data_IF_005244081852
#
_entry.id   IF_005244081852
#
_cell.length_a   1.000
_cell.length_b   1.000
_cell.length_c   1.000
_cell.angle_alpha   90.00
_cell.angle_beta   90.00
_cell.angle_gamma   90.00
#
_symmetry.space_group_name_H-M   'P 1'
#
loop_
_entity.id
_entity.type
_entity.pdbx_description
1 polymer ?
#
# COMPACT_ATOMS: atom_id res chain seq x y z
N UNK A 1 4.75 25.24 16.78
CA UNK A 1 4.02 25.35 17.82
C UNK A 1 4.56 24.03 18.78
N UNK A 2 4.91 24.44 20.29
CA UNK A 2 5.74 23.60 20.86
C UNK A 2 5.46 22.06 21.26
N UNK A 3 6.62 21.50 20.94
CA UNK A 3 7.07 20.14 21.25
C UNK A 3 7.01 20.15 22.93
N UNK A 4 7.21 18.58 23.85
CA UNK A 4 7.82 18.41 24.38
C UNK A 4 7.40 18.24 26.30
N UNK A 5 7.43 16.65 26.37
CA UNK A 5 7.05 16.47 27.98
C UNK A 5 8.28 16.78 28.97
N UNK A 6 7.58 17.34 30.20
CA UNK A 6 8.72 17.28 31.25
C UNK A 6 8.71 16.24 31.92
N UNK A 7 10.23 15.37 31.86
CA UNK A 7 10.54 14.04 32.75
C UNK A 7 11.30 15.31 34.03
N UNK A 8 10.83 14.69 34.87
CA UNK A 8 11.48 15.27 36.56
C UNK A 8 11.88 13.67 37.16
N UNK A 9 12.90 13.46 37.64
CA UNK A 9 13.50 11.69 38.06
C UNK A 9 13.14 12.07 39.92
N UNK A 10 12.69 10.26 39.82
CA UNK A 10 12.80 9.18 41.58
C UNK A 10 12.90 9.78 43.03
N UNK A 11 12.68 8.88 43.63
CA UNK A 11 12.12 8.98 44.49
C UNK A 11 12.08 8.64 45.84
N UNK A 12 10.80 9.19 46.97
CA UNK A 12 11.36 8.49 48.44
C UNK A 12 10.18 8.19 49.24
N UNK A 13 10.32 7.18 49.79
CA UNK A 13 9.53 6.88 51.50
C UNK A 13 8.56 6.36 51.15
N UNK A 14 7.69 5.55 51.33
CA UNK A 14 7.87 4.60 52.45
C UNK A 14 6.91 5.11 53.84
N UNK A 15 5.49 4.43 53.65
CA UNK A 15 5.09 4.57 55.31
C UNK A 15 3.94 3.60 55.65
N UNK A 16 3.89 2.73 56.02
CA UNK A 16 2.79 1.98 56.83
C UNK A 16 3.42 1.08 57.36
N UNK A 17 3.65 0.92 59.09
CA UNK A 17 2.89 0.80 60.09
C UNK A 17 2.63 -0.72 60.11
N UNK A 18 3.52 -1.85 61.05
CA UNK A 18 2.65 -1.91 62.25
C UNK A 18 3.82 -2.98 62.83
N UNK A 19 4.13 -3.34 64.15
CA UNK A 19 4.54 -3.84 65.03
C UNK A 19 4.31 -5.56 64.73
N UNK A 20 5.15 -5.98 64.96
CA UNK A 20 5.07 -7.10 66.28
C UNK A 20 6.77 -7.71 66.84
N UNK A 21 7.21 -7.91 67.77
CA UNK A 21 7.84 -8.07 68.27
C UNK A 21 8.04 -9.56 68.72
N UNK A 22 8.93 -10.76 68.49
CA UNK A 22 9.17 -11.51 68.99
C UNK A 22 9.98 -12.80 68.94
N UNK A 23 11.16 -13.74 69.67
CA UNK A 23 12.18 -14.00 68.97
C UNK A 23 12.33 -15.44 68.24
N UNK A 24 12.76 -15.92 67.47
CA UNK A 24 13.76 -16.88 67.05
C UNK A 24 15.19 -17.84 68.09
N UNK A 25 14.43 -18.45 68.59
CA UNK A 25 15.53 -19.80 69.18
C UNK A 25 14.97 -20.99 68.22
N UNK A 26 16.07 -21.32 67.47
CA UNK A 26 16.30 -22.93 67.45
C UNK A 26 17.49 -23.02 66.13
N UNK A 27 17.93 -24.82 66.87
CA UNK A 27 18.73 -25.70 67.46
C UNK A 27 19.95 -26.18 66.79
N UNK A 28 20.19 -26.88 67.50
CA UNK A 28 21.52 -27.81 67.55
C UNK A 28 23.09 -27.82 66.77
N UNK A 29 24.13 -27.90 66.74
CA UNK A 29 24.15 -29.40 67.61
C UNK A 29 25.73 -29.88 68.21
N UNK A 30 25.79 -30.86 69.17
CA UNK A 30 26.88 -31.56 69.18
C UNK A 30 28.45 -30.37 70.07
N UNK A 31 28.72 -31.26 71.13
CA UNK A 31 28.81 -32.55 71.93
C UNK A 31 30.08 -32.99 72.22
N UNK A 32 30.33 -33.75 73.60
CA UNK A 32 31.15 -34.30 73.97
C UNK A 32 31.81 -33.38 75.27
N UNK A 33 31.19 -33.91 76.47
CA UNK A 33 31.91 -35.11 77.98
C UNK A 33 32.78 -34.22 78.70
N UNK A 34 32.90 -34.49 79.84
CA UNK A 34 33.52 -34.45 81.43
C UNK A 34 33.06 -32.94 82.14
N UNK A 35 32.77 -33.09 83.27
CA UNK A 35 33.10 -33.49 84.67
C UNK A 35 33.57 -32.51 85.45
N UNK A 36 33.28 -32.97 86.85
CA UNK A 36 33.88 -32.38 87.83
C UNK A 36 32.95 -30.74 87.85
N UNK A 37 32.50 -31.40 89.24
CA UNK A 37 32.25 -30.53 90.75
C UNK A 37 30.73 -30.65 91.39
N UNK A 38 30.50 -32.34 90.94
CA UNK A 38 29.58 -32.90 92.66
C UNK A 38 30.04 -32.43 93.78
N UNK A 39 29.96 -31.46 94.63
CA UNK A 39 30.93 -31.10 95.91
C UNK A 39 29.97 -29.96 96.95
N UNK A 40 29.25 -29.43 96.03
CA UNK A 40 28.60 -28.14 96.79
C UNK A 40 26.68 -29.05 97.10
N UNK A 41 26.67 -29.54 96.49
CA UNK A 41 25.10 -30.03 96.02
C UNK A 41 24.79 -31.61 97.57
N UNK A 42 25.85 -32.02 97.85
CA UNK A 42 26.17 -33.18 98.75
C UNK A 42 26.17 -32.53 99.87
N UNK A 43 27.41 -31.34 99.88
CA UNK A 43 27.33 -30.56 101.00
C UNK A 43 25.56 -30.18 101.74
N UNK A 44 25.12 -29.66 101.26
CA UNK A 44 23.76 -29.01 101.41
C UNK A 44 22.92 -30.43 101.88
N UNK A 45 22.73 -31.27 101.49
CA UNK A 45 22.18 -32.15 101.83
C UNK A 45 22.27 -32.65 103.27
N UNK A 46 23.65 -32.74 103.63
CA UNK A 46 24.73 -33.57 104.68
C UNK A 46 24.02 -32.43 105.67
N UNK A 47 24.42 -31.06 105.54
CA UNK A 47 23.79 -29.96 106.54
C UNK A 47 22.47 -29.92 107.05
N UNK A 48 21.34 -30.46 106.20
CA UNK A 48 19.79 -30.71 106.70
C UNK A 48 19.89 -31.88 107.18
N UNK A 49 20.81 -32.84 106.95
CA UNK A 49 20.59 -34.24 108.26
C UNK A 49 21.19 -33.89 109.42
N UNK A 50 22.10 -33.03 109.66
CA UNK A 50 22.62 -32.83 111.31
C UNK A 50 22.07 -32.52 111.97
N UNK A 51 21.01 -31.08 111.45
CA UNK A 51 19.74 -30.41 112.26
C UNK A 51 18.83 -31.22 112.50
N UNK A 52 18.81 -32.09 112.26
CA UNK A 52 17.59 -33.19 112.38
C UNK A 52 17.71 -33.98 113.71
N UNK A 53 19.39 -34.14 113.82
CA UNK A 53 19.74 -35.39 114.39
C UNK A 53 19.90 -34.90 116.64
N UNK A 54 20.03 -33.45 116.77
CA UNK A 54 20.01 -33.01 118.11
C UNK A 54 18.88 -32.04 118.73
N UNK A 55 17.94 -33.08 118.84
CA UNK A 55 16.98 -32.19 120.04
C UNK A 55 16.41 -33.14 120.94
N UNK A 56 16.55 -32.63 122.11
CA UNK A 56 16.10 -34.02 123.45
C UNK A 56 14.76 -33.47 123.77
N UNK A 57 14.22 -34.83 123.82
CA UNK A 57 12.47 -34.73 124.38
C UNK A 57 12.08 -34.22 125.40
N UNK A 58 11.41 -32.94 124.63
CA UNK A 58 10.51 -33.00 125.65
C UNK A 58 8.80 -32.84 124.80
N UNK A 59 8.50 -33.41 125.89
CA UNK A 59 6.86 -33.87 125.35
C UNK A 59 6.08 -33.18 126.18
N UNK A 60 5.24 -32.25 125.23
CA UNK A 60 3.63 -32.21 125.03
C UNK A 60 2.92 -31.38 123.70
N UNK A 61 3.42 -31.18 122.39
CA UNK A 61 2.94 -31.20 121.50
C UNK A 61 3.15 -31.73 120.43
N UNK A 62 4.23 -32.59 120.26
CA UNK A 62 4.15 -33.40 119.04
C UNK A 62 3.57 -34.52 118.28
N UNK A 63 2.63 -35.00 118.81
CA UNK A 63 1.66 -35.77 118.24
C UNK A 63 0.70 -34.94 117.08
N UNK A 64 0.03 -33.75 117.48
CA UNK A 64 -0.67 -32.91 116.80
C UNK A 64 0.26 -32.56 114.98
N UNK A 65 1.16 -31.87 114.98
CA UNK A 65 1.92 -30.86 114.47
C UNK A 65 2.64 -32.22 113.13
N UNK A 66 2.85 -33.40 113.82
CA UNK A 66 3.48 -34.09 112.57
C UNK A 66 2.25 -34.70 111.93
N UNK A 67 0.56 -34.74 112.50
CA UNK A 67 -0.27 -35.44 111.37
C UNK A 67 -0.46 -34.17 110.63
N UNK A 68 -0.56 -32.63 110.84
CA UNK A 68 -0.93 -32.08 110.11
C UNK A 68 -0.48 -31.60 108.90
N UNK A 69 1.59 -31.72 109.47
CA UNK A 69 2.62 -32.04 108.24
C UNK A 69 2.17 -33.15 107.36
N UNK A 70 1.94 -34.20 107.66
CA UNK A 70 1.47 -35.55 106.86
C UNK A 70 -0.34 -35.09 105.34
N UNK A 71 -0.93 -34.31 106.13
CA UNK A 71 -2.23 -33.71 105.65
C UNK A 71 -1.33 -32.65 104.94
N UNK A 72 -0.75 -32.02 105.30
CA UNK A 72 -0.18 -31.39 103.97
C UNK A 72 0.65 -31.75 102.79
N UNK A 73 1.01 -32.53 103.18
CA UNK A 73 2.11 -33.65 102.51
C UNK A 73 1.28 -34.13 101.00
N UNK A 74 0.15 -34.55 101.89
CA UNK A 74 -0.91 -35.73 101.24
C UNK A 74 -1.74 -34.59 99.92
N UNK A 75 -2.23 -33.23 100.66
CA UNK A 75 -2.60 -31.88 99.96
C UNK A 75 -1.52 -32.04 98.73
N UNK A 76 -0.37 -31.66 98.85
CA UNK A 76 0.62 -31.12 97.83
C UNK A 76 1.00 -32.34 96.83
N UNK A 77 0.67 -33.57 97.49
CA UNK A 77 0.60 -34.68 96.61
C UNK A 77 -0.97 -34.46 95.24
N UNK A 78 -1.89 -34.70 96.05
CA UNK A 78 -3.04 -34.40 95.03
C UNK A 78 -2.59 -33.09 94.20
N UNK A 79 -2.03 -31.85 94.32
CA UNK A 79 -1.88 -30.67 93.80
C UNK A 79 -0.72 -31.66 92.51
N UNK A 80 0.22 -31.93 93.10
CA UNK A 80 1.37 -32.32 91.96
C UNK A 80 0.43 -33.18 90.88
N UNK A 81 -0.53 -34.39 91.32
CA UNK A 81 -1.24 -35.34 90.65
C UNK A 81 -2.05 -34.30 89.82
N UNK A 82 -2.89 -33.72 90.45
CA UNK A 82 -3.81 -32.45 89.55
C UNK A 82 -2.91 -32.23 88.09
N UNK A 83 -1.62 -31.33 88.66
CA UNK A 83 -0.89 -30.90 87.54
C UNK A 83 -0.28 -31.69 86.80
N UNK A 84 0.42 -33.01 87.16
CA UNK A 84 0.74 -33.79 86.06
C UNK A 84 -0.43 -34.71 85.31
N UNK A 85 -1.88 -34.65 85.73
CA UNK A 85 -3.31 -34.64 85.06
C UNK A 85 -3.16 -33.31 83.60
N UNK A 86 -3.00 -31.74 84.29
CA UNK A 86 -3.07 -31.16 83.30
C UNK A 86 -1.99 -30.65 82.33
N UNK A 87 -0.79 -30.85 82.62
CA UNK A 87 0.51 -31.09 81.49
C UNK A 87 0.08 -32.26 80.96
N UNK A 88 0.05 -33.60 81.08
CA UNK A 88 -0.45 -34.32 80.14
C UNK A 88 -1.43 -33.90 79.37
N UNK A 89 -2.55 -33.38 79.54
CA UNK A 89 -3.58 -33.36 78.84
C UNK A 89 -2.88 -31.89 77.65
N UNK A 90 -2.60 -30.92 77.95
CA UNK A 90 -1.69 -29.81 77.85
C UNK A 90 -0.67 -30.57 76.79
N UNK A 91 0.27 -31.48 76.91
CA UNK A 91 0.84 -32.00 76.10
C UNK A 91 0.27 -33.15 74.91
N UNK A 92 -0.89 -33.43 75.28
CA UNK A 92 -1.55 -34.51 74.21
C UNK A 92 -2.31 -33.30 73.33
N UNK A 93 -2.65 -32.05 73.73
CA UNK A 93 -3.33 -30.95 72.99
C UNK A 93 -2.08 -30.65 71.58
N UNK A 94 -1.29 -30.31 72.44
CA UNK A 94 0.00 -29.69 71.89
C UNK A 94 0.47 -30.68 70.53
N UNK A 95 0.39 -31.70 71.04
CA UNK A 95 1.20 -32.54 69.77
C UNK A 95 0.12 -33.06 68.89
N UNK A 96 -1.32 -33.12 69.30
CA UNK A 96 -2.44 -32.66 68.19
C UNK A 96 -2.53 -31.56 67.28
N UNK A 97 -2.11 -30.59 68.02
CA UNK A 97 -1.82 -28.82 67.04
C UNK A 97 -0.84 -29.22 66.12
N UNK A 98 0.36 -29.96 66.67
CA UNK A 98 2.04 -29.67 66.14
C UNK A 98 1.45 -30.71 64.44
N UNK A 99 0.47 -31.86 64.70
CA UNK A 99 0.05 -32.84 63.93
C UNK A 99 -1.32 -32.16 62.49
N UNK A 100 -1.61 -31.15 63.34
CA UNK A 100 -2.25 -30.34 62.08
C UNK A 100 -2.16 -29.34 61.62
N UNK A 101 -0.72 -28.31 62.23
CA UNK A 101 -0.36 -27.48 61.32
C UNK A 101 0.65 -27.97 60.59
N UNK A 102 1.22 -29.30 60.61
CA UNK A 102 2.04 -29.94 59.80
C UNK A 102 1.48 -30.46 58.68
N UNK A 103 0.32 -30.52 59.04
CA UNK A 103 -0.92 -30.96 57.48
C UNK A 103 -1.12 -29.63 56.43
N UNK A 104 -1.12 -28.40 57.44
CA UNK A 104 -1.90 -27.32 56.62
C UNK A 104 -0.54 -26.59 56.35
N UNK A 105 0.46 -26.66 57.16
CA UNK A 105 1.90 -26.55 55.91
C UNK A 105 1.93 -26.81 54.66
N UNK A 106 2.07 -28.58 54.11
CA UNK A 106 2.28 -28.92 53.29
C UNK A 106 1.13 -28.97 52.69
N UNK A 107 -0.27 -28.69 52.91
CA UNK A 107 -1.31 -27.75 52.05
C UNK A 107 -1.23 -26.59 51.46
N UNK A 108 -0.20 -25.67 52.19
CA UNK A 108 0.13 -24.20 51.79
C UNK A 108 1.38 -24.35 51.06
N UNK A 109 1.71 -25.38 51.30
CA UNK A 109 3.14 -25.50 50.11
C UNK A 109 2.64 -26.14 48.46
N UNK A 110 1.41 -27.05 48.84
CA UNK A 110 1.19 -27.71 47.42
C UNK A 110 0.51 -26.25 46.65
N UNK A 111 -0.34 -25.63 47.40
CA UNK A 111 -0.82 -24.38 46.91
C UNK A 111 -0.05 -23.45 46.64
N UNK A 112 1.27 -22.84 47.32
CA UNK A 112 2.23 -22.15 47.02
C UNK A 112 2.44 -22.60 45.57
N UNK A 113 3.05 -24.11 45.19
CA UNK A 113 3.80 -24.65 43.83
C UNK A 113 2.42 -24.53 42.67
N UNK A 114 1.21 -24.93 42.84
CA UNK A 114 0.13 -24.20 42.50
C UNK A 114 -0.02 -23.24 41.84
N UNK A 115 0.24 -21.79 42.40
CA UNK A 115 -0.54 -21.01 42.62
C UNK A 115 1.00 -20.30 41.61
N UNK A 116 2.68 -21.07 41.36
CA UNK A 116 3.47 -20.71 40.82
C UNK A 116 3.15 -20.63 39.16
N UNK A 117 2.92 -21.95 39.17
CA UNK A 117 2.63 -22.65 38.44
C UNK A 117 1.53 -22.11 37.19
N UNK A 118 0.82 -21.56 37.80
CA UNK A 118 -0.44 -20.60 37.44
C UNK A 118 -0.08 -19.16 36.60
N UNK A 119 1.08 -18.19 37.77
CA UNK A 119 1.66 -17.47 36.90
C UNK A 119 2.57 -17.99 36.12
N UNK A 120 3.41 -18.72 36.02
CA UNK A 120 4.39 -18.90 34.31
C UNK A 120 3.37 -19.18 33.29
N UNK A 121 2.47 -19.84 33.54
CA UNK A 121 1.48 -20.32 32.50
C UNK A 121 1.00 -19.29 32.12
N UNK A 122 0.33 -18.31 32.71
CA UNK A 122 -0.30 -17.13 32.55
C UNK A 122 0.50 -16.10 32.13
N UNK A 123 1.97 -15.77 32.46
CA UNK A 123 2.81 -15.05 31.96
C UNK A 123 3.58 -15.43 30.49
N UNK A 124 3.68 -17.07 30.22
CA UNK A 124 3.82 -17.64 29.05
C UNK A 124 2.92 -17.08 27.75
N UNK A 125 1.52 -17.40 28.44
CA UNK A 125 0.66 -17.26 27.72
C UNK A 125 0.16 -15.85 27.06
N UNK A 126 0.40 -14.44 28.40
CA UNK A 126 0.28 -13.65 27.74
C UNK A 126 1.42 -13.36 26.77
N UNK A 127 3.20 -13.79 26.92
CA UNK A 127 4.09 -12.83 25.81
C UNK A 127 3.80 -13.71 24.56
N UNK A 128 3.05 -15.26 24.56
CA UNK A 128 2.73 -15.56 23.63
C UNK A 128 1.47 -14.86 22.37
N UNK A 129 0.89 -14.44 23.10
CA UNK A 129 -0.66 -13.66 22.64
C UNK A 129 0.36 -12.07 22.15
N UNK A 130 0.94 -11.59 23.25
CA UNK A 130 1.19 -10.33 22.71
C UNK A 130 2.66 -10.64 21.77
N UNK A 131 2.98 -11.28 21.93
CA UNK A 131 4.00 -11.71 20.55
C UNK A 131 3.12 -11.74 19.25
N UNK A 132 2.64 -12.46 19.13
CA UNK A 132 1.23 -12.74 18.00
C UNK A 132 0.94 -11.41 17.77
N UNK A 133 0.24 -10.95 18.83
CA UNK A 133 -0.65 -9.57 18.24
C UNK A 133 0.20 -8.83 17.47
N UNK A 134 1.40 -8.67 18.35
CA UNK A 134 2.55 -7.10 17.71
C UNK A 134 3.06 -7.76 16.13
N UNK A 135 3.33 -8.68 15.90
CA UNK A 135 4.12 -9.14 14.52
C UNK A 135 2.62 -9.08 14.00
N UNK A 136 1.12 -9.43 14.02
CA UNK A 136 0.22 -9.22 13.32
C UNK A 136 -0.47 -8.18 12.71
N UNK A 137 0.15 -6.71 14.28
CA UNK A 137 -0.13 -5.09 13.96
C UNK A 137 1.07 -5.26 12.84
N UNK A 138 2.10 -5.35 13.31
CA UNK A 138 3.63 -4.87 12.42
C UNK A 138 3.44 -5.55 10.74
N UNK A 139 2.81 -6.46 10.37
CA UNK A 139 2.33 -7.20 9.34
C UNK A 139 1.51 -6.10 8.46
N UNK A 140 0.22 -5.50 9.19
CA UNK A 140 -0.73 -4.97 8.60
C UNK A 140 -0.05 -3.75 8.32
N UNK A 141 0.24 -3.54 9.44
CA UNK A 141 0.80 -1.58 9.20
C UNK A 141 1.49 -1.94 7.62
N UNK A 142 2.64 -2.97 7.76
CA UNK A 142 3.39 -3.09 6.41
C UNK A 142 2.29 -3.30 5.21
N UNK A 143 1.66 -3.98 5.14
CA UNK A 143 0.19 -3.91 3.88
C UNK A 143 -0.71 -2.46 3.59
N UNK A 144 -0.66 -1.98 4.54
CA UNK A 144 -1.24 -0.85 4.49
C UNK A 144 -0.36 0.66 4.36
N UNK A 145 0.96 0.50 4.59
CA UNK A 145 1.63 1.09 4.06
C UNK A 145 1.59 0.77 2.72
N UNK A 146 2.44 -0.39 1.98
CA UNK A 146 2.42 -0.55 0.46
C UNK A 146 0.86 -0.06 0.02
N UNK A 147 0.00 -0.56 0.46
CA UNK A 147 -1.35 -0.16 0.00
C UNK A 147 -1.69 1.46 -0.77
N UNK A 148 -1.24 1.69 0.33
CA UNK A 148 -1.19 4.10 0.63
C UNK A 148 -0.21 4.44 -0.71
N UNK A 149 1.07 3.87 -0.95
CA UNK A 149 1.99 3.78 -1.54
C UNK A 149 1.34 3.69 -3.25
N UNK A 150 0.54 2.46 -3.26
CA UNK A 150 0.40 1.59 -4.52
C UNK A 150 -1.02 3.01 -5.11
N UNK A 151 -2.14 3.40 -3.84
CA UNK A 151 -2.83 4.51 -4.35
C UNK A 151 -2.80 5.80 -4.59
N UNK A 152 -1.26 6.24 -3.78
CA UNK A 152 -0.68 7.57 -4.59
C UNK A 152 0.09 7.34 -5.76
N UNK A 153 0.79 6.43 -6.69
CA UNK A 153 1.13 6.04 -7.45
C UNK A 153 -0.37 5.93 -8.29
N UNK A 154 -1.39 5.25 -8.61
CA UNK A 154 -2.34 5.33 -9.28
C UNK A 154 -3.05 6.51 -9.17
N UNK A 155 -3.15 7.21 -8.23
CA UNK A 155 -3.41 8.55 -8.27
C UNK A 155 -2.67 9.47 -9.04
N UNK A 156 -1.46 9.31 -8.87
CA UNK A 156 -0.62 10.18 -9.94
C UNK A 156 -0.22 9.90 -11.49
N UNK A 157 -1.44 8.41 -11.79
CA UNK A 157 -1.06 8.20 -13.04
C UNK A 157 -2.35 8.60 -13.66
N UNK A 158 -3.73 8.30 -12.92
CA UNK A 158 -4.78 8.92 -13.16
C UNK A 158 -5.00 10.46 -13.54
N UNK A 159 -4.16 11.56 -13.09
CA UNK A 159 -3.81 12.64 -13.29
C UNK A 159 -3.54 12.85 -14.49
N UNK A 160 -2.41 11.83 -15.29
CA UNK A 160 -1.60 12.23 -16.17
C UNK A 160 -2.65 11.47 -17.23
N UNK A 161 -3.10 10.37 -17.01
CA UNK A 161 -4.65 10.34 -18.17
C UNK A 161 -5.37 11.45 -18.62
N UNK A 162 -5.96 12.01 -17.36
CA UNK A 162 -6.87 12.96 -17.28
C UNK A 162 -6.26 13.98 -18.10
N UNK A 163 -5.10 14.13 -17.70
CA UNK A 163 -4.52 15.63 -18.64
C UNK A 163 -4.11 15.27 -20.49
N UNK A 164 -3.80 13.96 -20.66
CA UNK A 164 -3.89 13.56 -21.95
C UNK A 164 -5.23 13.34 -22.39
N UNK A 165 -6.13 13.01 -21.72
CA UNK A 165 -7.42 12.70 -22.42
C UNK A 165 -8.07 14.49 -22.58
N UNK A 166 -7.91 15.29 -21.68
CA UNK A 166 -8.29 16.83 -22.03
C UNK A 166 -7.68 17.40 -23.59
N UNK A 167 -6.31 16.97 -23.67
CA UNK A 167 -5.66 17.54 -24.41
C UNK A 167 -5.77 16.86 -25.74
N UNK A 168 -6.59 15.54 -25.62
CA UNK A 168 -6.95 14.76 -26.84
C UNK A 168 -8.28 15.46 -27.34
N UNK A 169 -9.54 15.82 -26.10
CA UNK A 169 -10.78 16.22 -26.18
C UNK A 169 -10.47 17.70 -27.29
N UNK A 170 -9.70 18.13 -26.82
CA UNK A 170 -9.47 19.66 -27.69
C UNK A 170 -8.85 19.70 -29.13
N UNK A 171 -8.21 18.56 -29.23
CA UNK A 171 -7.61 18.63 -30.35
C UNK A 171 -9.11 17.88 -31.45
N UNK A 172 -9.39 17.16 -31.18
CA UNK A 172 -10.66 16.68 -31.72
C UNK A 172 -11.84 17.77 -31.81
N UNK A 173 -11.83 18.33 -30.68
CA UNK A 173 -13.01 19.58 -30.72
C UNK A 173 -12.23 20.57 -31.87
N UNK A 174 -11.14 20.90 -32.33
CA UNK A 174 -10.45 21.69 -33.00
C UNK A 174 -10.33 21.47 -34.29
N UNK A 175 -10.37 19.95 -34.79
CA UNK A 175 -10.69 18.82 -35.73
C UNK A 175 -12.09 19.00 -36.19
N UNK A 176 -13.21 18.82 -35.22
CA UNK A 176 -14.55 19.13 -35.57
C UNK A 176 -15.06 19.98 -36.44
N UNK A 177 -14.17 21.38 -35.94
CA UNK A 177 -14.46 22.41 -36.23
C UNK A 177 -13.54 23.11 -37.76
N UNK A 178 -12.30 22.47 -38.02
CA UNK A 178 -12.20 22.32 -38.93
C UNK A 178 -12.91 21.48 -40.50
N UNK A 179 -13.06 20.54 -39.85
CA UNK A 179 -14.12 19.39 -40.79
C UNK A 179 -15.53 20.41 -40.90
N UNK A 180 -16.14 21.13 -40.13
CA UNK A 180 -17.74 22.04 -40.31
C UNK A 180 -17.29 23.31 -41.73
N UNK A 181 -15.69 23.57 -41.33
CA UNK A 181 -15.42 24.83 -42.42
C UNK A 181 -15.83 23.97 -43.57
N UNK A 182 -14.92 23.12 -43.80
CA UNK A 182 -14.93 22.06 -44.88
C UNK A 182 -16.18 21.65 -45.41
N UNK A 183 -17.06 21.24 -44.83
CA UNK A 183 -18.45 20.97 -45.28
C UNK A 183 -19.20 21.77 -45.63
N UNK A 184 -18.89 23.18 -45.10
CA UNK A 184 -19.91 24.37 -45.23
C UNK A 184 -19.34 24.59 -46.71
N UNK A 185 -17.81 24.63 -47.13
CA UNK A 185 -17.51 24.72 -48.23
C UNK A 185 -17.24 23.88 -49.82
N UNK A 186 -18.01 22.48 -49.15
CA UNK A 186 -18.01 21.79 -50.20
C UNK A 186 -19.66 22.11 -50.46
N UNK A 187 -20.57 22.44 -49.72
CA UNK A 187 -22.03 22.54 -49.36
C UNK A 187 -22.06 23.61 -50.56
N UNK A 188 -21.50 24.75 -50.42
CA UNK A 188 -21.18 26.34 -51.25
C UNK A 188 -20.79 25.80 -52.69
N UNK A 189 -19.73 24.68 -52.98
CA UNK A 189 -18.86 24.41 -54.09
C UNK A 189 -20.40 23.29 -54.73
N UNK A 190 -21.01 22.83 -54.06
CA UNK A 190 -22.11 21.82 -54.23
C UNK A 190 -23.22 22.80 -55.32
N UNK A 191 -23.66 23.40 -54.72
CA UNK A 191 -24.36 24.30 -54.71
C UNK A 191 -24.02 25.26 -56.54
N UNK A 192 -23.37 25.59 -56.74
CA UNK A 192 -22.42 26.32 -57.46
C UNK A 192 -22.07 25.35 -58.88
N UNK A 193 -21.87 23.85 -58.72
CA UNK A 193 -21.53 22.74 -59.61
C UNK A 193 -23.45 23.17 -60.31
N UNK A 194 -24.30 22.97 -59.22
CA UNK A 194 -25.47 22.66 -59.88
C UNK A 194 -26.14 23.77 -60.51
N UNK A 195 -25.79 24.96 -60.29
CA UNK A 195 -26.43 25.95 -61.38
C UNK A 195 -25.97 25.87 -62.80
N UNK A 196 -24.40 25.66 -62.52
CA UNK A 196 -23.68 25.89 -63.77
C UNK A 196 -23.88 24.53 -64.83
N UNK A 197 -24.27 23.27 -64.28
CA UNK A 197 -24.68 22.17 -64.95
C UNK A 197 -26.20 22.70 -65.58
N UNK A 198 -27.22 23.55 -65.08
CA UNK A 198 -28.38 24.00 -65.49
C UNK A 198 -27.90 25.07 -66.72
N UNK A 199 -27.03 25.60 -66.17
CA UNK A 199 -26.48 27.15 -67.00
C UNK A 199 -26.19 26.17 -68.80
N UNK A 200 -25.42 25.31 -68.44
CA UNK A 200 -24.77 24.53 -69.47
C UNK A 200 -26.11 23.58 -70.39
N UNK A 201 -27.11 23.14 -69.58
CA UNK A 201 -28.18 22.54 -69.94
C UNK A 201 -28.68 23.65 -70.77
N UNK A 202 -29.30 24.48 -70.60
CA UNK A 202 -29.87 26.04 -70.99
C UNK A 202 -29.41 26.37 -72.33
N UNK A 203 -27.95 26.27 -72.14
CA UNK A 203 -27.07 27.25 -73.55
C UNK A 203 -27.30 26.10 -74.14
N UNK A 204 -26.61 24.14 -74.07
CA UNK A 204 -26.81 23.75 -75.29
C UNK A 204 -28.84 23.53 -75.77
N UNK A 205 -29.61 23.86 -74.99
CA UNK A 205 -30.98 23.70 -75.64
C UNK A 205 -31.26 25.47 -76.54
N UNK A 206 -30.70 26.36 -75.92
CA UNK A 206 -30.86 27.36 -76.92
C UNK A 206 -29.90 27.67 -78.48
N UNK A 207 -28.88 26.75 -78.40
CA UNK A 207 -27.54 26.99 -79.47
C UNK A 207 -28.62 25.68 -80.57
N UNK A 208 -28.95 24.52 -79.84
CA UNK A 208 -29.92 23.69 -80.70
C UNK A 208 -30.96 24.31 -81.32
N UNK A 209 -31.71 24.75 -80.69
CA UNK A 209 -32.94 25.66 -81.41
C UNK A 209 -32.59 26.98 -82.18
N UNK A 210 -30.92 27.18 -81.80
CA UNK A 210 -30.83 28.23 -83.09
C UNK A 210 -30.39 27.37 -84.18
N UNK A 211 -29.57 26.28 -84.36
CA UNK A 211 -29.45 25.28 -85.48
C UNK A 211 -30.23 24.96 -85.94
N UNK A 212 -31.41 24.33 -85.83
CA UNK A 212 -32.66 23.75 -85.64
C UNK A 212 -33.58 25.18 -86.93
N UNK A 213 -33.36 26.51 -86.39
CA UNK A 213 -33.76 27.39 -87.16
C UNK A 213 -32.99 27.69 -87.98
N UNK A 214 -31.66 27.66 -88.35
CA UNK A 214 -30.62 27.36 -89.16
C UNK A 214 -31.10 26.84 -90.42
N UNK A 215 -31.47 25.23 -89.82
CA UNK A 215 -32.03 24.69 -90.81
C UNK A 215 -33.28 24.75 -91.59
N UNK A 216 -34.29 25.40 -90.48
CA UNK A 216 -35.82 25.54 -91.01
C UNK A 216 -35.45 26.78 -91.86
N UNK A 217 -35.23 26.78 -93.12
CA UNK A 217 -35.59 27.45 -93.89
C UNK A 217 -36.66 27.97 -94.48
N UNK A 218 -36.85 29.54 -93.73
CA UNK A 218 -38.01 30.45 -94.53
C UNK A 218 -37.41 31.98 -94.44
N UNK A 219 -36.44 32.09 -95.67
CA UNK A 219 -35.92 33.39 -96.21
C UNK A 219 -36.82 34.39 -96.05
N UNK A 220 -35.81 35.57 -94.96
CA UNK A 220 -36.22 37.01 -95.38
C UNK A 220 -34.99 37.60 -95.03
N UNK A 221 -34.62 38.49 -96.45
CA UNK A 221 -33.01 39.22 -96.42
C UNK A 221 -33.29 40.20 -95.28
N UNK A 222 -31.90 40.46 -95.00
CA UNK A 222 -31.92 41.47 -94.22
C UNK A 222 -30.19 42.26 -94.75
N UNK A 223 -30.28 43.10 -95.53
CA UNK A 223 -29.02 43.82 -96.11
C UNK A 223 -28.43 44.78 -94.92
N UNK A 224 -27.27 44.66 -94.70
CA UNK A 224 -26.43 46.17 -94.05
C UNK A 224 -25.59 45.44 -93.01
N UNK A 225 -24.42 45.78 -93.99
CA UNK A 225 -23.13 46.32 -93.39
C UNK A 225 -22.21 45.49 -92.09
N UNK A 226 -20.70 44.43 -92.04
CA UNK A 226 -19.96 44.37 -91.30
C UNK A 226 -20.22 45.66 -90.04
N UNK A 227 -20.03 44.14 -89.27
CA UNK A 227 -19.82 44.29 -87.93
C UNK A 227 -18.82 43.26 -86.79
N UNK A 228 -18.21 42.89 -87.54
CA UNK A 228 -17.16 42.26 -87.28
C UNK A 228 -16.26 43.32 -87.11
N UNK A 229 -15.60 43.58 -85.43
CA UNK A 229 -14.79 43.30 -85.16
C UNK A 229 -14.46 43.41 -83.41
N UNK A 230 -15.83 42.56 -82.37
CA UNK A 230 -16.04 42.62 -81.39
C UNK A 230 -15.07 41.37 -80.98
N UNK A 231 -16.05 40.40 -81.23
CA UNK A 231 -15.03 38.72 -80.96
C UNK A 231 -13.87 38.49 -81.03
N UNK A 232 -13.17 39.10 -82.26
CA UNK A 232 -11.60 39.10 -82.46
C UNK A 232 -10.75 39.83 -81.47
N UNK A 233 -11.20 41.27 -80.86
CA UNK A 233 -10.29 41.59 -79.77
C UNK A 233 -10.54 40.72 -78.21
N UNK A 234 -11.74 40.26 -78.16
CA UNK A 234 -11.67 39.32 -76.81
C UNK A 234 -10.84 37.79 -76.91
N UNK A 235 -11.01 37.13 -78.27
CA UNK A 235 -9.69 36.44 -78.15
C UNK A 235 -8.26 36.87 -77.98
N UNK A 236 -7.97 38.06 -78.58
CA UNK A 236 -6.73 38.63 -78.70
C UNK A 236 -6.78 39.15 -76.91
N UNK A 237 -7.52 39.34 -76.25
CA UNK A 237 -6.93 40.17 -74.99
C UNK A 237 -6.43 38.26 -74.12
N UNK A 238 -7.03 37.51 -74.37
CA UNK A 238 -6.84 36.18 -74.09
C UNK A 238 -5.56 35.40 -74.34
N UNK A 239 -4.71 35.72 -74.91
CA UNK A 239 -3.00 35.96 -75.41
C UNK A 239 -2.00 36.80 -75.85
N UNK A 240 -2.14 37.44 -74.45
CA UNK A 240 -0.87 37.85 -73.48
C UNK A 240 0.27 36.96 -72.84
N UNK A 241 1.58 36.97 -73.40
CA UNK A 241 2.33 36.39 -72.43
C UNK A 241 2.37 37.24 -71.25
N UNK A 242 2.45 36.20 -69.96
CA UNK A 242 2.97 36.82 -68.87
C UNK A 242 3.79 37.54 -69.16
N UNK A 243 4.35 38.37 -68.13
CA UNK A 243 6.21 39.07 -67.94
C UNK A 243 6.86 38.51 -67.51
N UNK A 244 8.13 38.20 -66.95
CA UNK A 244 8.65 37.75 -66.18
C UNK A 244 8.80 38.63 -65.15
N UNK A 245 8.54 39.01 -63.95
CA UNK A 245 9.61 39.32 -63.22
C UNK A 245 8.89 38.83 -61.29
N UNK A 246 10.24 38.78 -60.67
CA UNK A 246 10.80 37.84 -59.40
C UNK A 246 10.02 38.81 -58.42
N UNK A 247 9.68 38.19 -57.46
CA UNK A 247 9.86 38.86 -56.00
C UNK A 247 8.06 39.09 -55.58
N UNK A 248 7.68 38.41 -55.05
CA UNK A 248 6.45 37.81 -53.68
C UNK A 248 6.11 36.24 -53.51
N UNK A 249 6.32 36.19 -52.44
CA UNK A 249 5.80 34.69 -51.75
C UNK A 249 4.09 34.62 -51.26
N UNK A 250 3.89 33.63 -51.27
CA UNK A 250 2.22 33.42 -51.04
C UNK A 250 1.07 33.70 -52.17
N UNK A 251 0.90 33.21 -53.27
CA UNK A 251 -0.61 32.74 -53.11
C UNK A 251 -0.67 31.37 -54.36
N UNK A 252 -0.21 29.85 -53.49
CA UNK A 252 0.19 28.76 -54.74
C UNK A 252 -1.62 28.18 -55.22
N UNK A 253 -2.95 28.95 -54.73
CA UNK A 253 -3.75 28.15 -54.54
C UNK A 253 -4.80 29.17 -55.23
N UNK A 254 -5.36 30.35 -55.53
CA UNK A 254 -6.09 31.21 -56.14
C UNK A 254 -6.55 31.43 -57.79
N UNK A 255 -6.98 30.82 -58.47
CA UNK A 255 -7.59 31.78 -59.49
C UNK A 255 -7.02 31.70 -61.21
N UNK A 256 -6.27 30.51 -61.08
CA UNK A 256 -5.32 29.77 -62.52
C UNK A 256 -5.86 28.54 -62.99
N UNK A 257 -6.18 28.47 -63.96
CA UNK A 257 -6.70 27.35 -64.42
C UNK A 257 -5.64 26.21 -64.25
N UNK A 258 -5.75 25.24 -63.56
CA UNK A 258 -4.26 24.07 -63.16
C UNK A 258 -4.43 23.07 -64.45
N UNK A 259 -3.58 23.69 -65.58
CA UNK A 259 -3.03 22.74 -66.68
C UNK A 259 -3.38 21.76 -66.60
N UNK A 260 -4.01 20.45 -66.83
CA UNK A 260 -3.74 19.24 -66.68
C UNK A 260 -2.04 18.62 -66.32
N UNK A 261 -1.64 19.31 -67.35
CA UNK A 261 -0.24 19.59 -67.24
C UNK A 261 0.76 19.37 -65.76
N UNK A 262 0.24 20.49 -65.09
CA UNK A 262 1.40 20.69 -64.04
C UNK A 262 0.76 19.82 -62.87
N UNK A 263 -0.58 18.89 -62.84
CA UNK A 263 -0.62 18.59 -61.52
C UNK A 263 -0.09 16.90 -61.97
N UNK A 264 -0.30 16.70 -63.85
CA UNK A 264 0.49 15.61 -64.03
C UNK A 264 1.72 15.39 -63.85
N UNK A 265 2.69 15.98 -63.55
CA UNK A 265 4.07 15.25 -63.53
C UNK A 265 4.18 15.15 -61.86
N UNK A 266 3.90 15.78 -60.63
CA UNK A 266 4.21 15.55 -59.52
C UNK A 266 3.17 13.70 -59.00
N UNK A 267 2.31 13.97 -59.74
CA UNK A 267 0.95 12.63 -59.77
C UNK A 267 1.95 11.57 -59.91
N UNK A 268 2.54 11.49 -61.56
CA UNK A 268 3.13 10.75 -62.32
C UNK A 268 4.13 10.44 -61.37
N UNK A 269 5.05 11.13 -60.71
CA UNK A 269 6.74 11.08 -59.50
C UNK A 269 5.67 10.65 -58.16
N UNK A 270 4.66 10.44 -57.78
CA UNK A 270 4.35 9.99 -56.54
C UNK A 270 3.51 8.59 -56.69
N UNK A 271 3.10 8.51 -57.99
CA UNK A 271 2.66 7.39 -58.69
C UNK A 271 3.75 6.22 -58.81
N UNK A 272 4.85 6.67 -59.11
CA UNK A 272 5.91 5.65 -59.51
C UNK A 272 6.27 5.32 -57.84
N UNK A 273 6.79 6.77 -56.31
CA UNK A 273 7.02 6.53 -55.62
C UNK A 273 6.62 5.30 -54.58
N UNK A 274 4.84 5.19 -54.75
CA UNK A 274 3.89 4.71 -54.38
C UNK A 274 3.96 3.03 -54.50
N UNK A 275 4.37 3.23 -56.03
CA UNK A 275 4.59 2.07 -56.47
C UNK A 275 5.99 1.11 -56.08
N UNK A 276 6.75 2.06 -56.07
CA UNK A 276 8.13 1.60 -55.26
C UNK A 276 8.02 1.38 -53.84
N UNK A 277 7.48 2.22 -53.23
CA UNK A 277 6.80 1.53 -51.52
C UNK A 277 6.64 -0.06 -51.82
N UNK A 278 4.59 0.16 -52.57
CA UNK A 278 4.43 -1.19 -52.57
C UNK A 278 5.46 -2.37 -52.88
N UNK A 279 6.28 -2.10 -53.53
CA UNK A 279 7.66 -3.41 -53.90
C UNK A 279 8.30 -3.40 -52.48
N UNK A 280 8.62 -2.57 -52.47
CA UNK A 280 9.36 -2.77 -51.29
C UNK A 280 8.89 -3.34 -49.97
N UNK A 281 7.34 -2.81 -49.63
CA UNK A 281 6.99 -3.34 -48.39
C UNK A 281 6.12 -5.04 -48.52
N UNK A 282 6.10 -5.53 -49.90
CA UNK A 282 5.54 -7.06 -50.17
C UNK A 282 7.00 -7.74 -49.93
N UNK A 283 8.24 -7.35 -50.16
CA UNK A 283 9.60 -7.84 -50.32
C UNK A 283 9.29 -7.46 -48.37
N UNK A 284 9.60 -7.01 -47.57
CA UNK A 284 9.61 -6.84 -46.42
C UNK A 284 8.43 -7.39 -45.83
N UNK A 285 7.45 -7.48 -45.99
CA UNK A 285 6.16 -8.73 -45.59
C UNK A 285 6.76 -10.19 -45.82
N UNK A 286 6.96 -10.26 -46.62
CA UNK A 286 7.44 -12.11 -47.48
C UNK A 286 8.62 -12.43 -46.38
N UNK A 287 9.64 -11.47 -46.34
CA UNK A 287 10.94 -11.93 -45.52
C UNK A 287 10.52 -11.97 -44.28
N UNK A 288 9.71 -10.63 -43.53
CA UNK A 288 9.86 -10.68 -41.87
C UNK A 288 8.79 -11.60 -41.46
N UNK A 289 7.91 -12.66 -42.98
CA UNK A 289 6.90 -13.79 -42.61
C UNK A 289 7.94 -14.66 -42.54
N UNK A 290 8.87 -15.44 -43.41
CA UNK A 290 9.98 -16.06 -43.36
C UNK A 290 10.77 -16.18 -41.99
N UNK A 291 10.71 -15.01 -41.52
CA UNK A 291 12.11 -14.97 -40.40
C UNK A 291 10.68 -15.22 -38.93
N UNK A 292 9.59 -15.17 -39.35
CA UNK A 292 8.96 -14.94 -37.91
C UNK A 292 8.47 -17.27 -38.11
N UNK A 293 8.52 -17.31 -39.27
CA UNK A 293 8.08 -18.99 -39.06
C UNK A 293 9.64 -19.42 -38.63
N UNK A 294 10.39 -19.25 -39.25
CA UNK A 294 11.71 -19.99 -38.81
C UNK A 294 12.22 -19.87 -37.43
N UNK A 295 11.77 -18.89 -36.61
CA UNK A 295 11.71 -18.53 -35.34
C UNK A 295 10.83 -19.35 -34.24
N UNK A 296 11.15 -20.01 -33.27
CA UNK A 296 10.18 -20.64 -32.23
C UNK A 296 9.33 -20.01 -31.69
N UNK A 297 9.57 -18.67 -31.20
CA UNK A 297 8.93 -18.09 -30.46
C UNK A 297 8.16 -16.90 -31.20
N UNK A 298 8.13 -16.92 -32.75
CA UNK A 298 7.29 -15.70 -33.32
C UNK A 298 6.45 -16.55 -34.57
N UNK A 299 6.63 -18.07 -34.45
CA UNK A 299 5.85 -18.70 -35.15
C UNK A 299 4.48 -18.64 -35.09
N UNK A 300 4.01 -18.64 -34.07
CA UNK A 300 2.83 -18.04 -33.81
C UNK A 300 1.88 -17.05 -34.24
N UNK A 301 2.63 -15.79 -34.49
CA UNK A 301 2.68 -14.78 -34.73
C UNK A 301 2.56 -13.90 -35.93
N UNK A 302 3.46 -15.29 -37.08
CA UNK A 302 3.66 -15.07 -38.31
C UNK A 302 2.50 -15.41 -39.35
N UNK A 303 1.31 -14.73 -38.86
CA UNK A 303 0.40 -14.14 -39.62
C UNK A 303 0.27 -13.40 -40.82
N UNK A 304 -0.86 -13.14 -41.41
CA UNK A 304 -0.36 -12.24 -42.84
C UNK A 304 -0.72 -11.36 -42.49
N UNK A 305 -1.74 -10.65 -41.73
CA UNK A 305 -2.03 -9.57 -41.01
C UNK A 305 -0.85 -9.03 -40.47
N UNK A 306 -0.38 -9.33 -39.17
CA UNK A 306 0.47 -8.80 -38.12
C UNK A 306 1.81 -8.83 -39.43
N UNK A 307 2.60 -9.64 -40.08
CA UNK A 307 3.79 -9.18 -40.71
C UNK A 307 3.27 -7.96 -41.82
N UNK A 308 2.35 -7.85 -42.30
CA UNK A 308 1.81 -6.65 -43.34
C UNK A 308 1.66 -5.38 -42.41
N UNK A 309 1.37 -5.69 -40.83
CA UNK A 309 1.36 -4.34 -40.22
C UNK A 309 2.97 -3.99 -39.36
N UNK A 310 3.32 -4.79 -39.64
CA UNK A 310 5.01 -4.92 -39.13
C UNK A 310 5.81 -4.24 -40.35
N UNK A 311 6.01 -5.07 -41.23
CA UNK A 311 6.62 -4.38 -42.61
C UNK A 311 6.15 -3.14 -43.11
N UNK A 312 4.79 -2.46 -42.63
CA UNK A 312 4.11 -1.50 -42.91
C UNK A 312 5.38 -0.18 -41.82
N UNK A 313 4.81 -0.71 -40.59
CA UNK A 313 5.71 0.30 -39.61
C UNK A 313 7.05 0.32 -40.09
N UNK A 314 8.07 -1.31 -40.39
CA UNK A 314 9.18 -0.80 -40.80
C UNK A 314 9.57 0.18 -42.03
N UNK A 315 8.66 0.17 -42.82
CA UNK A 315 8.78 0.85 -44.38
C UNK A 315 8.84 2.46 -44.36
N UNK A 316 7.69 2.46 -43.49
CA UNK A 316 7.07 4.37 -42.92
C UNK A 316 7.85 4.65 -42.13
N UNK A 317 8.24 4.31 -40.67
CA UNK A 317 9.00 4.62 -39.77
C UNK A 317 9.94 5.66 -39.78
N UNK A 318 11.10 5.47 -40.77
CA UNK A 318 11.97 6.62 -41.33
C UNK A 318 11.75 7.17 -41.61
N UNK A 319 10.38 7.50 -42.85
CA UNK A 319 9.80 8.83 -43.31
C UNK A 319 9.41 9.77 -42.15
N UNK A 320 8.64 9.19 -40.93
CA UNK A 320 8.34 10.02 -39.93
C UNK A 320 9.46 10.43 -39.03
N UNK A 321 10.42 9.69 -39.08
CA UNK A 321 11.32 10.03 -38.05
C UNK A 321 12.22 11.27 -39.15
N UNK A 322 12.45 10.85 -40.31
CA UNK A 322 13.26 12.12 -41.26
C UNK A 322 12.29 13.49 -41.15
N UNK A 323 10.82 13.23 -41.21
CA UNK A 323 9.98 14.31 -41.54
C UNK A 323 10.32 15.17 -39.84
N UNK A 324 10.14 13.95 -38.95
CA UNK A 324 10.17 14.42 -37.28
C UNK A 324 11.29 15.33 -36.87
N UNK A 325 12.51 15.10 -37.48
CA UNK A 325 13.78 15.33 -37.71
C UNK A 325 13.71 16.95 -38.48
N UNK A 326 13.21 16.45 -39.49
CA UNK A 326 13.27 18.08 -40.27
C UNK A 326 12.22 18.93 -39.50
N UNK A 327 11.76 18.75 -39.00
CA UNK A 327 10.44 19.63 -38.45
C UNK A 327 10.90 20.16 -37.34
N UNK A 328 11.66 19.52 -36.37
CA UNK A 328 12.22 20.11 -35.55
C UNK A 328 13.26 20.73 -35.98
N UNK A 329 14.53 21.16 -36.55
CA UNK A 329 15.27 21.51 -37.27
C UNK A 329 14.90 23.19 -37.78
N UNK A 330 13.56 22.89 -38.63
CA UNK A 330 13.48 23.89 -39.26
C UNK A 330 12.13 24.49 -38.87
N UNK A 331 11.47 24.11 -38.07
CA UNK A 331 9.95 24.19 -37.50
C UNK A 331 10.35 25.74 -36.19
N UNK A 332 12.00 26.16 -35.89
CA UNK A 332 12.05 26.75 -34.75
C UNK A 332 12.31 28.27 -35.61
N UNK A 333 11.66 28.91 -36.13
CA UNK A 333 11.80 30.24 -36.73
C UNK A 333 10.62 30.64 -36.35
N UNK A 334 10.28 31.18 -35.24
CA UNK A 334 9.00 31.93 -35.49
C UNK A 334 9.15 32.61 -34.05
#
# INVERSE_FOLDING_TARGET
MSSSAATEATPLLAAAFLLRLRPIISPSAAAVVHGIRSAAALLAIAAFLAVICAVPAARSQHASDAEALRLEIDDLRLKIARLESILEGDTKSLRTKAYIMEEDNKLTEAMEHDIQLLMNVEETKKSERKSYSESNIFAMEDEVQILQQEVRKINSIAYTIESLANDAEKRVEFLSNEVKKIEDIIAEQWIQIRQFEQAFVLTKMMTSKVHERRLSGNAYYWPGKYTVPKASRFCKAIRRPCPPDIHRPDVFFLGGSISRSCISLPYKQFKILVSSAQRIHHKVQVNLQDVMRSNRYSRGLANEMITFCMAYLLVISPVWIAWFIFSMRFGSKK
#
